data_IF_644675093830
#
_entry.id   IF_644675093830
#
_cell.length_a   1.000
_cell.length_b   1.000
_cell.length_c   1.000
_cell.angle_alpha   90.00
_cell.angle_beta   90.00
_cell.angle_gamma   90.00
#
_symmetry.space_group_name_H-M   'P 1'
#
loop_
_entity.id
_entity.type
_entity.pdbx_description
1 polymer ?
#
# COMPACT_ATOMS: atom_id res chain seq x y z
N UNK A 1 36.76 13.45 -9.33
CA UNK A 1 35.89 13.26 -7.59
C UNK A 1 35.15 14.44 -7.85
N UNK A 2 34.00 13.63 -8.80
CA UNK A 2 32.87 14.99 -9.55
C UNK A 2 31.72 14.51 -7.85
N UNK A 3 31.23 15.80 -7.25
CA UNK A 3 30.63 16.09 -5.54
C UNK A 3 29.16 15.78 -6.15
N UNK A 4 28.58 15.52 -5.91
CA UNK A 4 26.61 15.30 -5.78
C UNK A 4 25.85 16.07 -5.73
N UNK A 5 26.42 17.64 -5.77
CA UNK A 5 25.15 18.60 -5.83
C UNK A 5 24.71 18.93 -6.89
N UNK A 6 24.42 18.69 -7.75
CA UNK A 6 23.32 18.67 -8.73
C UNK A 6 22.58 18.34 -8.88
N UNK A 7 21.80 17.29 -8.13
CA UNK A 7 20.47 16.74 -8.46
C UNK A 7 19.50 17.07 -7.22
N UNK A 8 19.83 17.33 -6.15
CA UNK A 8 19.01 17.79 -4.99
C UNK A 8 18.79 19.17 -5.07
N UNK A 9 19.65 19.57 -5.72
CA UNK A 9 19.30 21.68 -6.29
C UNK A 9 18.09 21.27 -7.17
N UNK A 10 18.15 20.46 -7.77
CA UNK A 10 17.09 20.13 -9.13
C UNK A 10 15.55 20.34 -8.59
N UNK A 11 15.49 19.02 -7.59
CA UNK A 11 14.07 18.71 -6.69
C UNK A 11 13.41 19.94 -5.95
N UNK A 12 14.10 20.70 -5.19
CA UNK A 12 14.03 21.47 -4.04
C UNK A 12 13.47 22.51 -4.99
N UNK A 13 14.14 23.16 -6.09
CA UNK A 13 13.67 24.18 -6.67
C UNK A 13 12.27 23.77 -7.41
N UNK A 14 11.84 22.12 -8.30
CA UNK A 14 10.95 22.20 -8.71
C UNK A 14 9.72 22.05 -7.64
N UNK A 15 10.00 21.63 -6.35
CA UNK A 15 9.12 21.74 -4.90
C UNK A 15 8.64 23.01 -4.84
N UNK A 16 9.62 24.07 -5.43
CA UNK A 16 9.43 25.51 -5.02
C UNK A 16 8.39 26.08 -5.92
N UNK A 17 8.99 25.66 -7.03
CA UNK A 17 8.31 25.92 -8.07
C UNK A 17 6.45 25.87 -8.19
N UNK A 18 6.50 24.48 -7.97
CA UNK A 18 5.04 23.76 -7.82
C UNK A 18 4.17 24.62 -6.54
N UNK A 19 4.92 24.47 -5.01
CA UNK A 19 4.43 25.32 -3.92
C UNK A 19 4.05 26.72 -4.26
N UNK A 20 4.57 27.25 -4.82
CA UNK A 20 4.49 28.99 -5.33
C UNK A 20 3.46 28.98 -6.43
N UNK A 21 3.50 28.36 -7.42
CA UNK A 21 2.58 28.17 -8.06
C UNK A 21 1.16 27.80 -8.10
N UNK A 22 0.94 27.06 -7.10
CA UNK A 22 -0.29 26.78 -6.79
C UNK A 22 -0.91 27.76 -5.84
N UNK A 23 -0.10 28.65 -4.78
CA UNK A 23 -0.48 29.86 -3.73
C UNK A 23 -1.28 30.58 -5.02
N UNK A 24 -0.10 31.18 -5.68
CA UNK A 24 -0.32 32.12 -6.77
C UNK A 24 -1.42 31.63 -7.63
N UNK A 25 -2.26 30.82 -7.95
CA UNK A 25 -3.48 30.49 -8.75
C UNK A 25 -4.55 30.38 -7.66
N UNK A 26 -4.29 29.61 -6.43
CA UNK A 26 -5.16 29.62 -5.37
C UNK A 26 -6.04 31.44 -5.10
N UNK A 27 -4.80 32.07 -5.10
CA UNK A 27 -4.80 33.81 -4.72
C UNK A 27 -6.00 34.18 -5.69
N UNK A 28 -5.45 34.17 -6.83
CA UNK A 28 -5.78 34.53 -8.20
C UNK A 28 -7.43 34.28 -7.95
N UNK A 29 -7.72 33.12 -7.84
CA UNK A 29 -9.32 32.55 -7.97
C UNK A 29 -10.07 33.01 -6.97
N UNK A 30 -8.98 32.83 -5.72
CA UNK A 30 -10.01 33.55 -4.23
C UNK A 30 -10.33 35.50 -4.39
N UNK A 31 -9.14 36.01 -5.26
CA UNK A 31 -9.91 37.13 -5.52
C UNK A 31 -10.49 37.40 -6.21
N UNK A 32 -11.66 36.64 -6.77
CA UNK A 32 -12.84 36.25 -7.69
C UNK A 32 -14.05 37.14 -6.34
N UNK A 33 -14.88 37.76 -6.79
CA UNK A 33 -16.06 37.78 -5.35
C UNK A 33 -17.01 36.39 -5.80
N UNK A 34 -17.44 36.08 -6.48
CA UNK A 34 -18.90 35.27 -7.04
C UNK A 34 -18.04 33.58 -7.39
N UNK A 35 -18.31 32.80 -7.15
CA UNK A 35 -17.68 31.38 -6.80
C UNK A 35 -18.85 30.38 -6.68
N UNK A 36 -18.61 29.38 -8.23
CA UNK A 36 -19.66 28.59 -8.20
C UNK A 36 -19.27 27.44 -7.79
N UNK A 37 -20.02 26.69 -7.29
CA UNK A 37 -19.01 25.34 -6.05
C UNK A 37 -18.14 24.74 -6.75
N UNK A 38 -18.12 24.32 -8.01
CA UNK A 38 -16.87 23.81 -8.57
C UNK A 38 -15.54 24.60 -8.64
N UNK A 39 -15.84 25.98 -8.34
CA UNK A 39 -14.66 27.03 -8.42
C UNK A 39 -14.01 26.64 -6.94
N UNK A 40 -15.05 26.44 -5.75
CA UNK A 40 -14.82 26.25 -4.06
C UNK A 40 -14.16 24.80 -4.12
N UNK A 41 -14.44 24.25 -4.87
CA UNK A 41 -14.29 22.69 -4.78
C UNK A 41 -12.40 22.86 -5.46
N UNK A 42 -12.76 23.49 -6.65
CA UNK A 42 -11.18 23.15 -7.03
C UNK A 42 -10.02 24.05 -5.72
N UNK A 43 -10.55 25.28 -5.36
CA UNK A 43 -9.76 25.85 -3.96
C UNK A 43 -9.67 24.72 -3.09
N UNK A 44 -10.67 23.93 -2.87
CA UNK A 44 -10.14 23.18 -2.00
C UNK A 44 -9.55 22.22 -2.11
N UNK A 45 -9.46 21.57 -3.33
CA UNK A 45 -8.58 20.55 -4.29
C UNK A 45 -6.57 21.44 -4.27
N UNK A 46 -6.73 22.88 -4.24
CA UNK A 46 -5.45 23.25 -4.37
C UNK A 46 -5.01 23.61 -2.89
N UNK A 47 -5.50 23.66 -1.80
CA UNK A 47 -5.32 23.51 -0.51
C UNK A 47 -5.16 22.46 -0.06
N UNK A 48 -5.46 21.14 -0.66
CA UNK A 48 -4.99 20.01 -0.22
C UNK A 48 -3.65 19.56 -0.81
N UNK A 49 -3.48 20.36 -2.42
CA UNK A 49 -2.18 19.86 -2.74
C UNK A 49 -1.14 20.43 -2.30
N UNK A 50 -1.49 22.34 -1.90
CA UNK A 50 -0.19 22.57 -1.13
C UNK A 50 0.23 22.20 0.19
N UNK A 51 -1.30 21.50 0.98
CA UNK A 51 -0.88 20.59 2.36
C UNK A 51 0.85 19.74 1.69
N UNK A 52 0.34 18.81 0.59
CA UNK A 52 1.01 17.86 0.59
C UNK A 52 2.67 18.58 0.14
N UNK A 53 2.52 19.33 -0.93
CA UNK A 53 3.35 20.04 -1.45
C UNK A 53 4.73 20.93 -0.05
N UNK A 54 3.76 21.12 1.04
CA UNK A 54 4.75 21.56 2.00
C UNK A 54 4.83 20.63 2.79
N UNK A 55 4.40 19.45 2.87
CA UNK A 55 5.34 18.01 3.65
C UNK A 55 6.43 17.57 2.85
N UNK A 56 6.12 17.75 1.58
CA UNK A 56 7.47 17.17 0.90
C UNK A 56 8.39 18.08 0.96
N UNK A 57 8.47 19.70 1.02
CA UNK A 57 9.50 20.33 1.42
C UNK A 57 9.82 20.24 2.76
N UNK A 58 9.01 19.64 3.77
CA UNK A 58 9.85 19.47 4.84
C UNK A 58 10.64 18.26 4.46
N UNK A 59 9.94 17.24 3.92
CA UNK A 59 11.02 15.70 3.78
C UNK A 59 12.25 16.03 3.04
N UNK A 60 12.47 16.57 1.83
CA UNK A 60 13.09 16.79 0.96
C UNK A 60 14.51 17.36 1.98
N UNK A 61 14.09 18.77 2.83
CA UNK A 61 14.71 19.35 3.57
C UNK A 61 15.80 18.80 4.60
N UNK A 62 15.03 17.87 4.91
CA UNK A 62 15.02 17.01 6.31
C UNK A 62 15.99 15.37 5.74
N UNK A 63 15.98 15.17 4.84
CA UNK A 63 16.12 14.00 4.55
C UNK A 63 17.41 13.53 3.17
N UNK A 64 18.63 13.77 3.64
CA UNK A 64 19.24 13.85 2.88
C UNK A 64 19.58 12.26 2.15
N UNK A 65 19.37 11.29 2.22
CA UNK A 65 19.60 9.96 1.91
C UNK A 65 18.24 9.21 1.14
N UNK A 66 17.05 10.13 1.04
CA UNK A 66 15.73 9.67 0.36
C UNK A 66 15.68 10.00 -1.30
N UNK A 67 15.50 8.95 -2.22
CA UNK A 67 15.98 9.46 -3.32
C UNK A 67 14.27 9.38 -3.77
N UNK A 68 13.56 10.87 -4.19
CA UNK A 68 12.85 11.53 -4.63
C UNK A 68 12.62 11.65 -5.97
N UNK A 69 13.82 11.45 -7.23
CA UNK A 69 13.95 11.62 -8.79
C UNK A 69 12.42 11.61 -9.23
N UNK A 70 11.76 10.47 -9.28
CA UNK A 70 10.82 10.40 -9.49
C UNK A 70 9.45 11.45 -9.52
N UNK A 71 9.60 12.09 -8.80
CA UNK A 71 9.00 13.38 -8.55
C UNK A 71 9.50 15.00 -9.61
N UNK A 72 10.54 14.33 -10.38
CA UNK A 72 10.94 15.79 -10.83
C UNK A 72 9.95 16.19 -12.03
N UNK A 73 9.38 14.88 -12.67
CA UNK A 73 8.67 15.15 -14.05
C UNK A 73 7.40 15.78 -13.72
N UNK A 74 6.68 15.00 -12.28
CA UNK A 74 5.29 15.26 -11.86
C UNK A 74 5.14 17.14 -11.43
N UNK A 75 6.09 16.89 -10.30
CA UNK A 75 6.49 18.53 -9.62
C UNK A 75 6.46 19.65 -10.69
N UNK A 76 7.51 19.29 -12.09
CA UNK A 76 8.00 20.27 -12.98
C UNK A 76 5.92 20.44 -13.69
N UNK A 77 5.83 19.54 -14.14
CA UNK A 77 4.40 19.53 -14.72
C UNK A 77 3.45 20.22 -13.83
N UNK A 78 3.30 19.55 -12.56
CA UNK A 78 2.76 20.82 -11.42
C UNK A 78 2.38 21.76 -11.50
N UNK A 79 3.17 22.07 -11.45
CA UNK A 79 4.21 23.72 -11.51
C UNK A 79 3.79 24.74 -12.79
N UNK A 80 3.91 23.88 -13.71
CA UNK A 80 3.38 24.37 -15.27
C UNK A 80 1.75 24.47 -15.33
N UNK A 81 1.22 23.05 -14.88
CA UNK A 81 0.30 23.18 -15.10
C UNK A 81 -1.09 24.39 -14.16
N UNK A 82 -0.55 24.73 -13.05
CA UNK A 82 -0.53 25.37 -12.00
C UNK A 82 -0.86 27.14 -12.39
N UNK A 83 0.38 27.21 -13.33
CA UNK A 83 0.75 28.51 -13.86
C UNK A 83 -0.26 28.86 -14.99
N UNK A 84 -0.16 27.82 -15.98
CA UNK A 84 -0.91 28.09 -17.31
C UNK A 84 -2.27 27.80 -17.18
N UNK A 85 -2.93 27.39 -15.98
CA UNK A 85 -4.61 27.40 -15.85
C UNK A 85 -4.57 29.01 -15.41
N UNK A 86 -3.89 29.20 -14.64
CA UNK A 86 -3.99 31.06 -14.09
C UNK A 86 -3.97 31.71 -15.38
N UNK A 87 -3.14 31.40 -16.21
CA UNK A 87 -2.80 32.52 -17.28
C UNK A 87 -4.41 32.28 -18.10
N UNK A 88 -4.94 31.24 -18.52
CA UNK A 88 -6.11 30.77 -18.93
C UNK A 88 -7.08 31.81 -18.26
N UNK A 89 -7.26 31.87 -17.00
CA UNK A 89 -7.97 32.34 -16.54
C UNK A 89 -7.78 33.99 -16.74
N UNK A 90 -6.91 34.21 -16.05
CA UNK A 90 -6.88 35.72 -16.31
C UNK A 90 -6.92 36.09 -18.27
N UNK A 91 -6.61 35.47 -19.11
CA UNK A 91 -6.90 36.10 -20.58
C UNK A 91 -8.51 35.50 -20.43
N UNK A 92 -9.37 34.70 -19.96
CA UNK A 92 -10.79 34.96 -19.84
C UNK A 92 -11.31 35.95 -19.04
N UNK A 93 -10.45 36.17 -17.82
CA UNK A 93 -11.01 37.20 -17.46
C UNK A 93 -11.14 38.78 -17.86
N UNK A 94 -9.80 38.81 -18.70
CA UNK A 94 -9.86 40.40 -19.27
C UNK A 94 -10.70 40.56 -20.50
N UNK A 95 -11.14 39.75 -20.99
CA UNK A 95 -12.06 39.78 -22.69
C UNK A 95 -13.77 40.07 -21.97
N UNK A 96 -13.41 39.70 -20.72
CA UNK A 96 -15.16 39.88 -20.09
C UNK A 96 -15.35 41.56 -19.82
N UNK A 97 -14.57 42.42 -20.06
CA UNK A 97 -15.19 43.68 -19.97
C UNK A 97 -14.96 44.35 -18.44
N UNK A 98 -15.57 43.30 -17.62
CA UNK A 98 -15.82 43.45 -15.86
C UNK A 98 -14.70 43.31 -14.99
N UNK A 99 -14.77 44.22 -14.22
CA UNK A 99 -14.14 44.21 -12.85
C UNK A 99 -13.41 43.13 -12.43
N UNK A 100 -12.67 42.39 -11.74
CA UNK A 100 -12.27 41.45 -11.23
C UNK A 100 -13.42 40.40 -9.91
N UNK A 101 -14.20 41.45 -9.87
CA UNK A 101 -15.37 41.06 -9.24
C UNK A 101 -16.73 40.00 -9.63
N UNK A 102 -16.55 40.17 -10.99
CA UNK A 102 -17.32 39.68 -11.63
C UNK A 102 -17.35 38.86 -12.30
N UNK A 103 -15.92 37.79 -12.67
CA UNK A 103 -16.01 36.58 -13.89
C UNK A 103 -17.55 36.08 -13.82
N UNK A 104 -18.19 35.77 -14.49
CA UNK A 104 -19.28 35.07 -14.61
C UNK A 104 -19.10 33.66 -15.71
N UNK A 105 -17.90 34.20 -16.62
CA UNK A 105 -17.80 33.21 -17.34
C UNK A 105 -16.90 31.77 -17.05
N UNK A 106 -17.19 31.26 -15.56
CA UNK A 106 -16.47 30.30 -15.67
C UNK A 106 -16.68 28.70 -16.23
N UNK A 107 -18.02 28.80 -16.80
CA UNK A 107 -18.24 27.44 -17.83
C UNK A 107 -17.24 27.70 -19.30
N UNK A 108 -16.88 28.72 -19.39
CA UNK A 108 -15.78 28.75 -20.73
C UNK A 108 -14.27 28.77 -20.61
N UNK A 109 -14.20 28.60 -19.00
CA UNK A 109 -12.71 28.14 -18.84
C UNK A 109 -12.15 27.03 -18.78
N UNK A 110 -11.43 26.55 -20.36
CA UNK A 110 -10.77 25.25 -20.04
C UNK A 110 -9.62 25.57 -20.41
N UNK A 111 -9.15 24.27 -19.97
CA UNK A 111 -7.24 23.78 -20.00
C UNK A 111 -7.69 22.27 -20.76
N UNK A 112 -6.83 22.64 -21.52
CA UNK A 112 -6.24 20.86 -22.28
C UNK A 112 -7.70 20.01 -22.61
N UNK A 113 -8.84 21.00 -23.46
CA UNK A 113 -9.85 20.12 -23.44
C UNK A 113 -11.25 20.64 -22.20
N UNK A 114 -10.60 20.65 -21.02
CA UNK A 114 -11.57 20.38 -20.31
C UNK A 114 -11.54 21.27 -19.17
N UNK A 115 -12.91 21.46 -18.64
CA UNK A 115 -12.96 22.14 -17.63
C UNK A 115 -12.55 22.58 -16.65
N UNK A 116 -13.14 23.12 -15.42
CA UNK A 116 -12.74 23.27 -14.09
C UNK A 116 -12.58 22.21 -13.56
N UNK A 117 -13.60 21.00 -13.87
CA UNK A 117 -13.57 19.39 -12.93
C UNK A 117 -12.68 19.00 -13.51
N UNK A 118 -11.81 18.88 -14.87
CA UNK A 118 -11.07 18.21 -15.62
C UNK A 118 -9.65 18.49 -14.84
N UNK A 119 -9.24 19.88 -14.80
CA UNK A 119 -7.89 20.52 -14.28
C UNK A 119 -8.33 19.76 -12.66
N UNK A 120 -9.31 19.46 -12.09
CA UNK A 120 -9.34 19.33 -10.53
C UNK A 120 -8.97 17.90 -10.26
N UNK A 121 -9.36 17.19 -11.42
CA UNK A 121 -8.86 16.05 -11.32
C UNK A 121 -7.45 15.87 -11.62
N UNK A 122 -6.73 16.86 -12.36
CA UNK A 122 -5.46 16.60 -12.55
C UNK A 122 -4.16 17.00 -11.19
N UNK A 123 -5.32 17.95 -10.56
CA UNK A 123 -4.44 18.38 -9.28
C UNK A 123 -4.51 17.33 -8.67
N UNK A 124 -5.45 16.26 -8.61
CA UNK A 124 -5.83 15.35 -7.46
C UNK A 124 -4.83 14.30 -7.74
N UNK A 125 -4.39 14.51 -9.22
CA UNK A 125 -3.42 13.30 -10.00
C UNK A 125 -2.08 13.60 -9.06
N UNK A 126 -1.48 14.76 -9.61
CA UNK A 126 -0.50 15.24 -8.89
C UNK A 126 -0.15 15.01 -7.34
N UNK A 127 -1.49 14.77 -6.43
CA UNK A 127 -1.47 15.12 -4.84
C UNK A 127 -1.07 13.62 -4.73
N UNK A 128 -2.02 12.79 -5.34
CA UNK A 128 -1.78 11.69 -5.63
C UNK A 128 -0.49 11.04 -5.16
N UNK A 129 0.29 11.80 -6.69
CA UNK A 129 1.71 11.16 -7.05
C UNK A 129 2.54 11.31 -5.62
N UNK A 130 2.39 13.15 -5.11
CA UNK A 130 2.98 13.25 -4.17
C UNK A 130 2.87 12.55 -2.83
N UNK A 131 2.14 12.04 -2.58
CA UNK A 131 1.59 11.64 -1.26
C UNK A 131 2.19 9.64 -1.50
N UNK A 132 2.07 9.17 -2.95
CA UNK A 132 2.77 7.75 -2.66
C UNK A 132 4.19 7.87 -2.81
N UNK A 133 4.73 9.23 -2.99
CA UNK A 133 6.30 9.28 -2.97
C UNK A 133 6.67 9.10 -1.18
N UNK A 134 5.80 10.62 -0.98
CA UNK A 134 5.92 10.53 0.77
C UNK A 134 5.62 9.33 1.57
N UNK A 135 4.35 8.37 1.06
CA UNK A 135 4.37 7.33 1.66
C UNK A 135 5.65 6.49 1.28
N UNK A 136 6.24 6.14 0.46
CA UNK A 136 7.53 5.71 -0.03
C UNK A 136 8.71 5.92 1.11
N UNK A 137 9.35 7.27 0.94
CA UNK A 137 9.60 7.74 2.00
C UNK A 137 9.80 7.65 3.86
N UNK A 138 8.05 7.59 3.96
CA UNK A 138 8.00 7.23 5.44
C UNK A 138 8.38 5.82 5.88
N UNK A 139 7.96 4.74 5.05
CA UNK A 139 7.96 3.48 5.34
C UNK A 139 9.44 3.22 4.98
N UNK A 140 10.48 3.94 4.36
CA UNK A 140 12.29 3.70 4.62
C UNK A 140 12.76 3.92 6.61
N UNK A 141 11.95 5.19 6.64
CA UNK A 141 12.50 5.47 7.90
C UNK A 141 11.72 4.99 9.09
N UNK A 142 10.68 4.44 9.09
CA UNK A 142 9.89 4.21 10.23
C UNK A 142 9.37 2.72 10.48
N UNK A 143 9.21 2.39 11.79
CA UNK A 143 8.90 0.91 11.47
C UNK A 143 7.33 0.84 11.53
N UNK A 144 6.95 -0.04 10.44
CA UNK A 144 5.02 -0.20 9.68
C UNK A 144 4.16 -0.81 10.84
N UNK A 145 3.06 -0.62 11.02
CA UNK A 145 2.17 -1.56 11.60
C UNK A 145 1.38 -2.16 10.15
N UNK A 146 0.31 -3.22 10.96
CA UNK A 146 -0.22 -3.99 10.17
C UNK A 146 -1.18 -2.87 9.24
N UNK A 147 -1.64 -2.61 10.38
CA UNK A 147 -3.29 -1.14 9.77
C UNK A 147 -2.65 -0.81 8.77
N UNK A 148 -1.54 0.16 9.34
CA UNK A 148 -0.64 1.07 8.06
C UNK A 148 -0.74 0.46 6.62
N UNK A 149 -0.22 -0.54 7.01
CA UNK A 149 -0.01 -1.16 5.35
C UNK A 149 -0.90 -1.42 4.63
N UNK A 150 -1.95 -1.93 5.13
CA UNK A 150 -3.66 -2.43 4.56
C UNK A 150 -4.15 -1.06 3.94
N UNK A 151 -3.86 0.29 4.97
CA UNK A 151 -4.66 1.24 4.04
C UNK A 151 -2.78 1.87 2.97
N UNK A 152 -2.18 1.84 3.16
CA UNK A 152 -0.77 1.87 2.10
C UNK A 152 -1.29 1.13 0.60
N UNK A 153 -1.77 0.09 1.14
CA UNK A 153 -1.98 -0.87 -0.26
C UNK A 153 -3.37 0.17 -0.84
N UNK A 154 -4.60 0.07 -0.13
CA UNK A 154 -5.80 0.39 -0.53
C UNK A 154 -5.25 2.13 -1.06
N UNK A 155 -4.60 2.81 -0.55
CA UNK A 155 -4.05 3.82 -1.33
C UNK A 155 -3.21 3.85 -2.42
N UNK A 156 -2.47 2.68 -2.87
CA UNK A 156 -1.84 2.60 -4.17
C UNK A 156 -3.06 1.99 -5.40
N UNK A 157 -3.72 0.96 -4.29
CA UNK A 157 -4.77 0.73 -5.57
C UNK A 157 -5.16 1.58 -6.28
N UNK A 158 -6.29 2.55 -5.26
CA UNK A 158 -7.31 3.58 -5.65
C UNK A 158 -6.38 4.48 -6.67
N UNK A 159 -5.39 5.10 -6.45
CA UNK A 159 -4.16 6.01 -7.04
C UNK A 159 -3.72 5.29 -8.88
N UNK A 160 -3.99 3.89 -8.66
CA UNK A 160 -3.58 3.21 -9.64
C UNK A 160 -4.82 2.83 -10.74
N UNK A 161 -5.68 3.00 -10.04
CA UNK A 161 -7.13 2.90 -11.02
C UNK A 161 -7.42 4.54 -11.18
N UNK A 162 -7.22 5.53 -10.91
CA UNK A 162 -7.41 6.95 -10.94
C UNK A 162 -6.42 6.99 -11.79
N UNK A 163 -5.28 6.68 -12.12
CA UNK A 163 -3.90 6.78 -12.90
C UNK A 163 -4.01 6.34 -14.31
N UNK A 164 -5.07 5.42 -14.52
CA UNK A 164 -5.26 4.55 -15.80
C UNK A 164 -6.18 4.92 -15.93
N UNK A 165 -7.16 5.67 -15.40
CA UNK A 165 -8.65 6.00 -15.78
C UNK A 165 -8.16 7.58 -16.43
N UNK A 166 -7.10 7.88 -15.83
CA UNK A 166 -6.72 9.52 -16.19
C UNK A 166 -5.96 9.48 -17.65
N UNK A 167 -5.00 8.65 -17.93
CA UNK A 167 -4.20 7.75 -18.88
C UNK A 167 -5.41 8.05 -20.31
N UNK A 168 -6.14 6.80 -20.33
CA UNK A 168 -7.19 6.42 -21.37
C UNK A 168 -7.64 7.76 -21.88
N UNK A 169 -8.07 8.81 -20.95
CA UNK A 169 -8.70 10.14 -21.16
C UNK A 169 -8.11 11.52 -22.30
N UNK A 170 -6.57 11.17 -21.50
CA UNK A 170 -5.24 11.39 -21.80
C UNK A 170 -5.16 11.20 -23.35
N UNK A 171 -5.41 9.68 -23.64
CA UNK A 171 -4.78 9.15 -24.94
C UNK A 171 -6.08 9.45 -26.13
N UNK A 172 -7.51 9.17 -25.30
CA UNK A 172 -8.59 10.14 -26.21
C UNK A 172 -8.32 11.33 -26.64
N UNK A 173 -7.67 12.27 -25.95
CA UNK A 173 -7.58 13.58 -26.45
C UNK A 173 -6.71 13.87 -27.48
N UNK A 174 -5.59 13.33 -27.11
CA UNK A 174 -4.31 13.05 -28.35
C UNK A 174 -4.95 12.83 -29.53
N UNK A 175 -5.91 11.79 -29.41
CA UNK A 175 -6.47 10.74 -30.68
C UNK A 175 -7.23 12.09 -31.37
N UNK A 176 -8.10 12.61 -30.67
CA UNK A 176 -8.57 13.57 -30.59
C UNK A 176 -8.00 14.65 -31.90
N UNK A 177 -6.99 15.48 -30.93
CA UNK A 177 -6.30 16.41 -31.49
C UNK A 177 -5.24 15.90 -33.00
N UNK A 178 -4.71 15.07 -32.88
CA UNK A 178 -4.13 14.02 -34.13
C UNK A 178 -5.51 13.83 -35.33
N UNK A 179 -6.59 13.48 -35.17
CA UNK A 179 -7.39 13.82 -36.18
C UNK A 179 -7.79 14.85 -36.99
N UNK A 180 -7.64 16.10 -35.93
CA UNK A 180 -8.36 17.62 -36.26
C UNK A 180 -6.61 18.20 -36.75
N UNK A 181 -5.93 17.79 -36.69
CA UNK A 181 -4.23 18.35 -37.30
C UNK A 181 -4.38 18.37 -38.89
N UNK A 182 -5.48 18.05 -39.62
CA UNK A 182 -5.41 18.21 -41.09
C UNK A 182 -5.30 19.84 -41.47
N UNK A 183 -5.58 20.65 -40.13
CA UNK A 183 -5.56 22.61 -40.22
C UNK A 183 -4.63 22.40 -39.37
N UNK A 184 -3.29 22.69 -39.16
CA UNK A 184 -2.29 22.94 -38.56
C UNK A 184 -2.73 24.95 -38.18
N UNK A 185 -2.96 24.96 -36.67
CA UNK A 185 -2.82 25.64 -36.29
C UNK A 185 -1.91 26.33 -34.87
N UNK A 186 -1.22 27.55 -34.81
CA UNK A 186 -0.28 27.19 -33.67
C UNK A 186 -0.92 26.84 -32.18
N UNK A 187 -2.20 27.08 -32.07
CA UNK A 187 -2.37 26.76 -30.73
C UNK A 187 -2.99 25.51 -30.46
N UNK A 188 -3.06 24.24 -31.33
CA UNK A 188 -2.99 22.96 -31.44
C UNK A 188 -1.85 22.40 -31.04
N UNK A 189 -0.67 23.20 -31.55
CA UNK A 189 0.46 22.50 -30.95
C UNK A 189 0.65 22.82 -29.83
N UNK A 190 0.66 24.32 -29.36
CA UNK A 190 0.78 24.13 -27.41
C UNK A 190 -0.36 23.21 -26.81
N UNK A 191 -1.39 22.95 -27.33
CA UNK A 191 -2.41 22.21 -26.65
C UNK A 191 -1.67 20.35 -26.67
N UNK A 192 -1.42 20.00 -27.72
CA UNK A 192 -0.71 18.93 -27.98
C UNK A 192 0.41 18.63 -27.13
N UNK A 193 1.49 19.33 -27.20
CA UNK A 193 2.43 19.44 -26.09
C UNK A 193 2.18 19.34 -24.61
N UNK A 194 0.90 19.90 -24.24
CA UNK A 194 0.59 20.01 -22.85
C UNK A 194 0.04 18.36 -22.46
N UNK A 195 -0.83 17.95 -23.75
CA UNK A 195 -0.96 16.93 -23.32
C UNK A 195 -0.19 15.20 -23.29
N UNK A 196 1.06 15.79 -24.13
CA UNK A 196 1.81 14.76 -23.93
C UNK A 196 3.00 15.06 -22.82
N UNK A 197 3.14 16.18 -22.29
CA UNK A 197 3.78 16.49 -21.00
C UNK A 197 3.04 15.88 -19.69
N UNK A 198 1.50 15.96 -19.70
CA UNK A 198 0.56 15.29 -19.17
C UNK A 198 0.92 13.92 -18.77
N UNK A 199 0.57 13.45 -20.20
CA UNK A 199 0.99 11.88 -20.34
C UNK A 199 1.90 11.26 -19.64
N UNK A 200 3.16 12.20 -19.57
CA UNK A 200 4.63 11.39 -19.45
C UNK A 200 4.11 11.72 -17.72
N UNK A 201 3.73 12.94 -16.84
CA UNK A 201 3.81 13.12 -15.58
C UNK A 201 3.08 11.96 -14.83
N UNK A 202 1.77 11.33 -15.41
CA UNK A 202 0.75 10.13 -15.01
C UNK A 202 1.40 9.18 -15.36
N UNK A 203 1.99 8.50 -16.22
CA UNK A 203 3.12 7.23 -16.49
C UNK A 203 4.05 7.45 -14.89
N UNK A 204 4.50 8.58 -14.72
CA UNK A 204 5.39 8.76 -13.65
C UNK A 204 4.65 8.26 -12.28
N UNK A 205 3.50 8.90 -12.03
CA UNK A 205 2.55 8.53 -10.98
C UNK A 205 2.53 7.11 -11.02
N UNK A 206 2.16 5.82 -12.19
CA UNK A 206 1.94 4.75 -12.23
C UNK A 206 3.28 3.78 -11.95
N UNK A 207 4.54 4.51 -12.10
CA UNK A 207 5.79 4.03 -11.58
C UNK A 207 6.02 4.45 -10.49
N UNK A 208 5.85 5.80 -9.42
CA UNK A 208 5.45 5.35 -8.53
C UNK A 208 4.87 4.58 -7.12
N UNK A 209 3.82 4.25 -8.00
CA UNK A 209 2.86 3.25 -7.30
C UNK A 209 3.17 1.95 -7.76
N UNK A 210 3.68 1.45 -8.43
CA UNK A 210 4.51 0.14 -8.86
C UNK A 210 5.73 0.08 -7.63
N UNK A 211 6.90 0.90 -7.56
CA UNK A 211 7.70 1.38 -6.58
C UNK A 211 7.41 1.20 -5.15
N UNK A 212 6.58 1.42 -4.57
CA UNK A 212 5.61 1.11 -3.49
C UNK A 212 5.23 0.41 -3.20
N UNK A 213 4.25 -0.53 -3.97
CA UNK A 213 3.80 -1.86 -4.26
C UNK A 213 5.05 -2.57 -3.49
N UNK A 214 6.36 -2.77 -4.77
CA UNK A 214 7.27 -3.46 -4.51
C UNK A 214 8.03 -3.44 -3.26
N UNK A 215 7.97 -2.10 -2.60
CA UNK A 215 8.81 -1.93 -1.12
C UNK A 215 7.87 -2.33 -0.37
N UNK A 216 6.58 -2.17 -0.50
CA UNK A 216 5.57 -2.76 0.24
C UNK A 216 5.71 -4.66 0.40
N UNK A 217 6.16 -4.90 -0.67
CA UNK A 217 6.22 -6.48 -0.54
C UNK A 217 7.29 -6.97 0.17
N UNK A 218 8.19 -6.22 -0.32
CA UNK A 218 9.76 -6.33 0.79
C UNK A 218 9.85 -6.71 2.07
N UNK A 219 8.77 -5.74 2.26
CA UNK A 219 9.00 -5.14 3.72
C UNK A 219 8.00 -6.48 4.50
N UNK A 220 7.28 -6.45 3.79
CA UNK A 220 6.08 -7.55 4.10
C UNK A 220 7.39 -9.31 4.45
N UNK A 221 7.83 -9.15 3.04
CA UNK A 221 8.48 -10.46 2.97
C UNK A 221 10.33 -10.81 4.75
N UNK A 222 10.32 -9.60 4.54
CA UNK A 222 11.71 -8.74 5.83
C UNK A 222 10.93 -9.34 7.01
N UNK A 223 9.88 -8.99 7.30
CA UNK A 223 9.01 -9.45 8.46
C UNK A 223 9.15 -10.77 8.82
N UNK A 224 8.62 -11.55 7.58
CA UNK A 224 8.70 -12.99 7.58
C UNK A 224 9.42 -13.65 7.93
N UNK A 225 10.88 -13.05 7.45
CA UNK A 225 12.01 -13.20 7.77
C UNK A 225 12.86 -13.16 8.45
N UNK A 226 12.20 -12.26 9.78
CA UNK A 226 13.08 -11.45 11.13
C UNK A 226 12.65 -12.25 11.83
N UNK A 227 11.58 -12.87 12.00
CA UNK A 227 10.98 -14.06 12.86
C UNK A 227 11.53 -15.28 12.68
N UNK A 228 12.73 -15.86 11.85
CA UNK A 228 13.34 -16.59 12.05
C UNK A 228 14.93 -17.09 12.68
N UNK A 229 15.15 -15.62 12.87
CA UNK A 229 16.44 -15.74 13.16
C UNK A 229 16.30 -15.32 14.67
N UNK A 230 15.68 -15.10 15.62
CA UNK A 230 15.49 -15.22 16.82
C UNK A 230 14.72 -16.27 17.93
N UNK A 231 14.22 -17.40 17.01
CA UNK A 231 14.45 -18.28 17.58
C UNK A 231 15.47 -19.63 17.22
N UNK A 232 16.18 -19.53 17.65
CA UNK A 232 17.24 -20.85 17.86
C UNK A 232 16.76 -21.68 18.92
N UNK A 233 16.17 -22.70 18.41
CA UNK A 233 15.55 -23.95 19.21
C UNK A 233 15.28 -24.71 17.74
N UNK A 234 16.08 -25.50 17.55
CA UNK A 234 15.21 -26.55 16.87
C UNK A 234 14.00 -26.50 16.50
N UNK A 235 13.67 -26.80 15.33
CA UNK A 235 12.14 -27.69 14.79
C UNK A 235 12.27 -27.74 13.26
N UNK A 236 13.34 -28.64 12.67
CA UNK A 236 13.27 -28.76 11.20
C UNK A 236 12.08 -29.23 10.35
N UNK A 237 10.71 -28.96 11.50
CA UNK A 237 9.62 -30.19 10.60
C UNK A 237 8.25 -28.99 9.91
N UNK A 238 9.00 -27.42 10.13
CA UNK A 238 7.75 -26.43 9.51
C UNK A 238 7.89 -25.96 8.19
N UNK A 239 9.16 -26.25 7.64
CA UNK A 239 9.35 -25.28 6.62
C UNK A 239 9.26 -25.46 4.95
N UNK A 240 7.78 -27.18 4.51
CA UNK A 240 7.93 -27.57 3.14
C UNK A 240 6.78 -26.80 2.74
N UNK A 241 5.42 -26.01 3.60
CA UNK A 241 4.66 -25.50 3.05
C UNK A 241 4.68 -24.22 2.52
N UNK A 242 5.92 -23.40 3.52
CA UNK A 242 6.52 -22.15 3.22
C UNK A 242 7.19 -21.93 2.01
N UNK A 243 8.27 -23.15 2.01
CA UNK A 243 8.78 -22.97 1.05
C UNK A 243 8.11 -23.15 -0.61
N UNK A 244 7.38 -24.16 -0.64
CA UNK A 244 6.51 -24.44 -1.48
C UNK A 244 5.53 -23.28 -2.25
N UNK A 245 4.94 -22.68 -1.33
CA UNK A 245 4.44 -21.31 -1.74
C UNK A 245 5.05 -19.87 -2.29
N UNK A 246 6.19 -19.65 -1.33
CA UNK A 246 7.25 -19.10 -1.73
C UNK A 246 8.07 -19.48 -3.56
N UNK A 247 8.13 -20.65 -3.20
CA UNK A 247 8.76 -21.53 -4.83
C UNK A 247 7.72 -20.89 -5.62
N UNK A 248 6.13 -21.22 -5.43
CA UNK A 248 5.24 -21.49 -6.61
C UNK A 248 4.79 -19.75 -6.83
N UNK A 249 4.93 -18.84 -5.81
CA UNK A 249 4.69 -17.56 -6.20
C UNK A 249 5.89 -16.96 -7.05
N UNK A 250 6.96 -17.53 -6.64
CA UNK A 250 8.18 -16.64 -7.40
C UNK A 250 7.77 -17.73 -8.81
N UNK A 251 8.00 -18.96 -9.31
CA UNK A 251 7.89 -19.43 -10.54
C UNK A 251 6.31 -18.44 -10.77
N UNK A 252 5.78 -18.31 -10.52
CA UNK A 252 4.56 -17.78 -11.17
C UNK A 252 4.90 -15.85 -11.66
N UNK A 253 5.47 -15.76 -10.37
CA UNK A 253 5.87 -14.27 -11.06
C UNK A 253 7.09 -14.64 -12.54
N UNK A 254 7.90 -15.51 -12.50
CA UNK A 254 8.71 -15.87 -13.62
C UNK A 254 8.11 -16.08 -14.67
N UNK A 255 6.91 -16.65 -14.72
CA UNK A 255 6.44 -17.21 -15.58
C UNK A 255 5.39 -16.25 -16.38
N UNK A 256 5.11 -15.12 -15.45
CA UNK A 256 4.08 -13.85 -16.01
C UNK A 256 5.07 -13.01 -16.36
N UNK A 257 6.13 -12.95 -15.88
CA UNK A 257 7.41 -12.11 -16.63
C UNK A 257 7.21 -12.59 -17.95
N UNK A 258 7.81 -13.92 -18.34
CA UNK A 258 8.37 -14.52 -19.56
C UNK A 258 6.67 -14.51 -20.60
N UNK A 259 5.77 -14.61 -20.46
CA UNK A 259 4.52 -14.59 -20.81
C UNK A 259 4.36 -13.39 -21.48
N UNK A 260 4.67 -11.87 -20.78
CA UNK A 260 4.73 -10.40 -21.11
C UNK A 260 5.80 -10.29 -22.39
N UNK A 261 6.87 -10.65 -22.10
CA UNK A 261 8.01 -11.01 -23.08
C UNK A 261 7.27 -11.78 -24.39
N UNK A 262 7.05 -13.12 -24.18
CA UNK A 262 6.71 -13.63 -25.61
C UNK A 262 5.35 -12.80 -26.21
N UNK A 263 4.49 -11.87 -24.97
CA UNK A 263 3.36 -11.18 -26.28
C UNK A 263 3.78 -10.12 -26.66
N UNK A 264 4.96 -9.41 -26.06
CA UNK A 264 5.70 -7.97 -26.59
C UNK A 264 6.27 -8.71 -27.93
N UNK A 265 7.08 -10.16 -28.18
CA UNK A 265 7.58 -10.83 -29.35
C UNK A 265 6.32 -10.52 -30.22
N UNK A 266 5.91 -11.68 -30.43
CA UNK A 266 4.40 -11.60 -30.94
C UNK A 266 4.10 -10.68 -31.49
N UNK A 267 3.61 -9.72 -30.70
CA UNK A 267 3.29 -7.83 -31.53
C UNK A 267 4.33 -7.24 -32.32
N UNK A 268 5.13 -7.43 -31.59
CA UNK A 268 6.54 -6.99 -32.74
C UNK A 268 6.50 -7.66 -34.02
N UNK A 269 6.64 -9.13 -33.66
CA UNK A 269 6.72 -9.83 -35.35
C UNK A 269 5.58 -9.61 -36.29
N UNK A 270 4.14 -9.75 -35.18
CA UNK A 270 3.04 -9.40 -36.48
C UNK A 270 3.11 -7.93 -36.66
N UNK A 271 3.51 -6.80 -36.50
CA UNK A 271 3.50 -5.39 -36.55
C UNK A 271 4.50 -5.37 -38.04
N UNK A 272 5.58 -5.99 -37.76
CA UNK A 272 6.51 -6.43 -38.72
C UNK A 272 6.00 -6.97 -40.05
N UNK A 273 5.48 -7.62 -39.72
CA UNK A 273 4.43 -8.63 -40.98
C UNK A 273 3.49 -7.93 -41.33
N UNK A 274 3.06 -6.92 -40.71
CA UNK A 274 1.80 -5.99 -41.73
C UNK A 274 2.63 -4.96 -42.66
N UNK A 275 4.02 -4.34 -42.27
CA UNK A 275 4.87 -3.87 -42.97
C UNK A 275 5.36 -3.86 -43.74
N UNK A 276 5.53 -5.74 -43.82
CA UNK A 276 6.26 -5.95 -44.95
C UNK A 276 5.04 -6.59 -46.12
N UNK A 277 3.71 -6.22 -45.93
CA UNK A 277 3.03 -6.69 -46.75
C UNK A 277 3.22 -6.22 -48.39
N UNK A 278 4.35 -5.70 -48.68
CA UNK A 278 4.48 -5.80 -50.40
C UNK A 278 5.78 -7.17 -50.56
N UNK A 279 6.61 -7.91 -50.08
CA UNK A 279 7.57 -8.59 -50.02
C UNK A 279 6.92 -9.99 -49.48
N UNK A 280 7.29 -11.25 -50.14
CA UNK A 280 7.48 -12.44 -49.91
C UNK A 280 7.71 -12.91 -48.34
N UNK A 281 6.48 -13.10 -47.51
CA UNK A 281 7.09 -13.45 -46.09
C UNK A 281 7.90 -14.68 -46.03
N UNK A 282 9.28 -14.99 -45.31
CA UNK A 282 9.78 -16.40 -45.15
C UNK A 282 9.22 -17.19 -44.93
N UNK A 283 9.43 -18.70 -45.60
CA UNK A 283 9.16 -19.75 -44.53
C UNK A 283 9.62 -19.78 -42.99
N UNK A 284 10.50 -19.50 -42.55
CA UNK A 284 11.44 -19.42 -41.67
C UNK A 284 10.67 -19.15 -40.65
N UNK A 285 10.12 -17.26 -41.32
CA UNK A 285 9.61 -16.16 -40.04
C UNK A 285 8.25 -17.00 -39.82
N UNK A 286 7.08 -17.50 -40.72
CA UNK A 286 6.19 -18.41 -40.17
C UNK A 286 6.68 -19.51 -39.50
N UNK A 287 7.29 -20.52 -39.14
CA UNK A 287 7.97 -21.14 -38.38
C UNK A 287 8.02 -20.79 -37.65
N UNK A 288 8.58 -20.06 -37.27
CA UNK A 288 9.07 -19.08 -36.32
C UNK A 288 7.60 -18.53 -35.36
N UNK A 289 6.84 -17.57 -36.22
CA UNK A 289 6.11 -17.61 -35.60
C UNK A 289 4.70 -18.63 -34.56
N UNK A 290 4.86 -19.90 -35.72
CA UNK A 290 4.10 -20.93 -34.95
C UNK A 290 4.91 -21.35 -33.98
N UNK A 291 6.06 -21.64 -33.86
CA UNK A 291 6.89 -21.78 -32.38
C UNK A 291 6.68 -21.05 -31.19
N UNK A 292 6.64 -19.67 -31.43
CA UNK A 292 6.59 -18.39 -30.38
C UNK A 292 4.66 -18.82 -29.87
N UNK A 293 4.01 -18.92 -31.13
CA UNK A 293 2.55 -19.05 -30.19
C UNK A 293 2.10 -20.99 -29.51
N UNK A 294 2.68 -21.54 -29.42
CA UNK A 294 2.88 -22.83 -28.90
C UNK A 294 3.78 -22.46 -27.43
N UNK A 295 4.68 -21.53 -27.38
CA UNK A 295 5.43 -21.46 -26.41
C UNK A 295 4.65 -20.24 -25.29
N UNK A 296 3.92 -19.73 -26.31
CA UNK A 296 2.92 -18.65 -25.42
C UNK A 296 1.86 -19.52 -24.29
N UNK A 297 1.10 -20.58 -25.04
CA UNK A 297 -0.07 -21.32 -24.98
C UNK A 297 0.71 -21.92 -23.80
N UNK A 298 1.71 -22.20 -23.96
CA UNK A 298 2.45 -23.24 -23.09
C UNK A 298 2.72 -22.58 -21.70
N UNK A 299 3.35 -21.25 -21.30
CA UNK A 299 3.53 -20.76 -20.56
C UNK A 299 2.18 -20.26 -20.11
N UNK A 300 0.93 -19.81 -20.56
CA UNK A 300 -0.40 -19.68 -19.90
C UNK A 300 -0.79 -20.73 -19.40
N UNK A 301 -0.99 -22.01 -19.34
CA UNK A 301 -0.97 -22.79 -19.31
C UNK A 301 -0.20 -23.33 -17.62
N UNK A 302 1.13 -23.20 -17.88
CA UNK A 302 1.83 -23.40 -16.35
C UNK A 302 1.35 -22.08 -15.62
N UNK A 303 0.76 -21.03 -16.09
CA UNK A 303 0.69 -19.62 -15.20
C UNK A 303 -0.71 -20.73 -14.41
N UNK A 304 -1.67 -21.10 -14.96
CA UNK A 304 -3.11 -21.75 -14.68
C UNK A 304 -3.04 -22.70 -13.68
N UNK A 305 -2.25 -23.82 -14.10
CA UNK A 305 -1.32 -25.13 -12.89
C UNK A 305 -0.98 -24.32 -11.57
N UNK A 306 -0.01 -23.33 -11.54
CA UNK A 306 0.41 -22.79 -10.68
C UNK A 306 -0.38 -21.77 -10.07
N UNK A 307 -1.36 -21.22 -10.31
CA UNK A 307 -2.75 -20.51 -9.61
C UNK A 307 -3.29 -21.79 -9.08
N UNK A 308 -3.54 -22.62 -9.37
CA UNK A 308 -4.47 -23.76 -9.21
C UNK A 308 -4.02 -24.07 -7.92
N UNK A 309 -2.87 -24.76 -7.95
CA UNK A 309 -1.99 -25.07 -6.93
C UNK A 309 -2.06 -24.09 -5.71
N UNK A 310 -2.11 -22.63 -5.93
CA UNK A 310 -2.10 -21.98 -4.78
C UNK A 310 -3.32 -21.68 -4.18
N UNK A 311 -4.20 -21.81 -5.33
CA UNK A 311 -5.55 -21.50 -4.71
C UNK A 311 -5.93 -22.80 -3.79
N UNK A 312 -5.02 -24.51 -4.02
CA UNK A 312 -5.81 -25.48 -3.40
C UNK A 312 -5.03 -25.35 -2.00
N UNK A 313 -3.61 -24.95 -1.78
CA UNK A 313 -3.50 -24.69 -0.77
C UNK A 313 -3.89 -23.65 0.22
N UNK A 314 -4.49 -22.74 0.08
CA UNK A 314 -5.48 -21.40 0.78
C UNK A 314 -6.14 -22.40 1.45
N UNK A 315 -7.09 -22.70 0.11
CA UNK A 315 -8.58 -23.20 0.89
C UNK A 315 -8.10 -24.20 2.13
N UNK A 316 -7.26 -25.30 2.16
CA UNK A 316 -6.61 -26.66 3.10
C UNK A 316 -5.84 -25.79 4.39
N UNK A 317 -5.70 -23.96 4.10
CA UNK A 317 -5.35 -23.75 5.42
C UNK A 317 -6.10 -22.80 6.47
N UNK A 318 -6.57 -23.37 7.70
CA UNK A 318 -7.47 -22.43 8.55
C UNK A 318 -6.40 -21.70 8.96
N UNK A 319 -6.38 -20.12 8.89
CA UNK A 319 -5.65 -19.07 9.52
C UNK A 319 -6.68 -18.67 11.19
N UNK A 320 -6.55 -18.48 11.84
CA UNK A 320 -6.96 -18.38 13.25
C UNK A 320 -6.60 -17.55 13.91
N UNK A 321 -6.90 -16.15 14.79
CA UNK A 321 -6.13 -15.34 15.81
C UNK A 321 -7.02 -15.40 17.15
N UNK A 322 -6.75 -16.08 17.90
CA UNK A 322 -7.68 -16.08 19.32
C UNK A 322 -6.63 -14.80 20.19
N UNK A 323 -7.73 -14.48 20.83
CA UNK A 323 -7.31 -13.27 21.72
C UNK A 323 -8.07 -13.66 23.37
N UNK A 324 -7.45 -13.95 24.69
CA UNK A 324 -8.47 -13.88 25.67
C UNK A 324 -7.64 -13.25 27.15
N UNK A 325 -8.39 -12.13 27.61
CA UNK A 325 -8.23 -11.67 28.91
C UNK A 325 -9.70 -12.44 29.74
N UNK A 326 -8.70 -12.03 31.18
CA UNK A 326 -9.34 -12.92 32.30
C UNK A 326 -8.69 -13.73 33.00
N UNK A 327 -8.67 -13.47 34.44
CA UNK A 327 -7.87 -14.69 35.34
C UNK A 327 -8.49 -16.14 34.92
N UNK A 328 -7.78 -16.89 35.24
CA UNK A 328 -7.81 -18.54 35.10
C UNK A 328 -8.50 -19.03 33.72
N UNK A 329 -7.96 -18.07 33.02
CA UNK A 329 -9.05 -18.41 30.95
C UNK A 329 -8.13 -19.71 30.39
N UNK A 330 -8.39 -20.73 29.65
CA UNK A 330 -8.36 -22.01 28.74
C UNK A 330 -8.78 -21.48 27.54
N UNK A 331 -7.79 -21.29 26.12
CA UNK A 331 -7.97 -21.09 25.27
C UNK A 331 -7.71 -22.46 24.54
N UNK A 332 -8.73 -22.92 23.68
CA UNK A 332 -8.21 -23.80 22.45
C UNK A 332 -8.25 -23.41 20.80
N UNK A 333 -7.18 -23.90 20.29
CA UNK A 333 -6.84 -23.98 19.15
C UNK A 333 -6.54 -25.16 18.49
N UNK A 334 -7.92 -25.84 18.05
CA UNK A 334 -7.31 -27.46 17.74
C UNK A 334 -7.88 -27.67 16.35
N UNK A 335 -7.34 -28.15 15.44
CA UNK A 335 -7.73 -29.23 14.28
C UNK A 335 -8.16 -30.57 14.57
N UNK A 336 -9.29 -30.88 13.65
CA UNK A 336 -9.70 -32.29 14.22
C UNK A 336 -10.19 -32.85 12.84
N UNK A 337 -9.75 -32.81 11.47
CA UNK A 337 -10.21 -32.70 10.18
C UNK A 337 -9.16 -32.87 9.32
N UNK A 338 -7.91 -33.24 9.93
CA UNK A 338 -6.49 -32.93 9.13
C UNK A 338 -6.35 -31.85 8.52
N UNK A 339 -7.33 -30.72 8.66
CA UNK A 339 -6.92 -29.15 8.22
C UNK A 339 -6.28 -28.95 8.73
N UNK A 340 -4.92 -27.76 8.26
CA UNK A 340 -4.17 -26.98 8.58
C UNK A 340 -4.01 -25.96 9.30
N UNK A 341 -3.85 -25.84 10.52
CA UNK A 341 -4.32 -24.54 11.36
C UNK A 341 -2.95 -23.70 11.49
N UNK A 342 -3.23 -22.37 10.64
CA UNK A 342 -2.10 -21.54 10.80
C UNK A 342 -2.50 -20.65 11.61
N UNK A 343 -2.48 -20.54 13.19
CA UNK A 343 -3.62 -19.91 14.32
C UNK A 343 -2.10 -19.09 15.44
N UNK A 344 -2.64 -17.99 15.89
CA UNK A 344 -1.90 -17.58 16.68
C UNK A 344 -2.72 -17.70 18.13
N UNK A 345 -2.21 -17.63 19.14
CA UNK A 345 -2.98 -17.46 20.83
C UNK A 345 -2.55 -17.03 21.36
N UNK A 346 -2.72 -15.32 21.76
CA UNK A 346 -2.78 -14.63 22.66
C UNK A 346 -3.25 -14.50 24.15
N UNK A 347 -3.16 -14.25 25.44
CA UNK A 347 -4.13 -13.66 25.99
C UNK A 347 -3.24 -13.10 27.50
N UNK A 348 -3.69 -12.37 28.25
CA UNK A 348 -3.44 -11.81 29.15
C UNK A 348 -4.58 -12.14 30.35
N UNK A 349 -3.76 -12.58 31.73
CA UNK A 349 -4.03 -12.78 32.99
C UNK A 349 -3.65 -14.14 34.00
N UNK A 350 -3.87 -13.67 35.24
CA UNK A 350 -3.39 -14.71 35.65
C UNK A 350 -3.60 -16.46 35.23
N UNK A 351 -3.16 -17.49 35.78
CA UNK A 351 -3.44 -18.46 35.55
C UNK A 351 -3.84 -19.31 33.95
N UNK A 352 -3.39 -18.42 32.68
CA UNK A 352 -3.66 -18.69 31.65
C UNK A 352 -3.19 -20.34 30.93
N UNK A 353 -4.10 -20.99 30.29
CA UNK A 353 -3.71 -22.67 29.79
C UNK A 353 -4.24 -22.18 28.52
N UNK A 354 -3.25 -22.44 27.62
CA UNK A 354 -2.80 -22.41 25.99
C UNK A 354 -3.35 -23.81 25.36
N UNK A 355 -4.37 -24.83 24.60
CA UNK A 355 -4.29 -25.61 24.10
C UNK A 355 -4.03 -25.88 22.69
N UNK A 356 -3.25 -26.48 21.66
CA UNK A 356 -3.06 -26.00 20.24
C UNK A 356 -2.42 -27.32 19.38
N UNK A 357 -3.17 -27.68 18.48
CA UNK A 357 -2.76 -28.51 17.76
C UNK A 357 -3.88 -29.26 16.80
N UNK A 358 -3.47 -30.42 16.11
CA UNK A 358 -4.09 -31.21 15.48
C UNK A 358 -4.83 -32.69 16.39
N UNK A 359 -5.70 -33.05 16.84
CA UNK A 359 -6.06 -33.73 18.15
C UNK A 359 -7.47 -34.55 17.53
N UNK A 360 -7.61 -35.67 17.36
CA UNK A 360 -9.19 -36.04 17.34
C UNK A 360 -10.12 -35.67 18.22
N UNK A 361 -11.62 -35.77 17.77
CA UNK A 361 -12.47 -35.31 18.21
C UNK A 361 -12.60 -35.99 20.30
N UNK A 362 -12.02 -37.24 20.41
CA UNK A 362 -12.24 -37.78 21.97
C UNK A 362 -11.22 -37.03 22.14
N UNK A 363 -9.96 -36.78 21.65
CA UNK A 363 -8.89 -35.86 22.48
C UNK A 363 -9.56 -34.25 23.06
N UNK A 364 -10.14 -33.54 21.87
CA UNK A 364 -10.76 -32.38 21.98
C UNK A 364 -11.61 -32.38 23.09
N UNK A 365 -12.64 -33.39 22.95
CA UNK A 365 -13.85 -33.40 24.24
C UNK A 365 -13.35 -33.94 25.88
N UNK A 366 -12.02 -34.48 25.73
CA UNK A 366 -11.50 -34.73 27.11
C UNK A 366 -10.84 -33.79 27.68
N UNK A 367 -9.78 -33.12 27.00
CA UNK A 367 -9.16 -31.67 27.25
C UNK A 367 -9.95 -30.89 27.90
N UNK A 368 -11.19 -30.31 26.76
CA UNK A 368 -12.65 -29.79 27.33
C UNK A 368 -12.86 -30.12 28.34
N UNK A 369 -13.04 -31.25 28.61
CA UNK A 369 -13.59 -32.03 30.40
C UNK A 369 -12.13 -31.23 31.61
N UNK A 370 -11.33 -32.06 31.03
CA UNK A 370 -10.42 -31.70 32.24
C UNK A 370 -10.22 -30.15 32.32
N UNK A 371 -10.23 -29.42 31.10
CA UNK A 371 -9.78 -27.61 31.59
C UNK A 371 -10.88 -27.34 32.61
N UNK A 372 -12.17 -27.75 32.47
CA UNK A 372 -13.26 -27.26 33.12
C UNK A 372 -13.66 -28.09 34.47
N UNK A 373 -13.10 -29.00 34.22
CA UNK A 373 -13.25 -29.87 35.89
C UNK A 373 -12.53 -29.92 36.68
N UNK A 374 -11.74 -29.19 36.71
CA UNK A 374 -10.57 -28.86 37.99
C UNK A 374 -11.22 -27.86 38.63
N UNK A 375 -12.38 -26.88 38.86
CA UNK A 375 -12.55 -25.98 39.05
C UNK A 375 -12.82 -26.21 40.65
N UNK A 376 -13.67 -27.66 40.89
CA UNK A 376 -14.61 -27.71 41.61
C UNK A 376 -13.53 -29.16 43.00
N UNK A 377 -12.46 -28.80 43.25
CA UNK A 377 -11.42 -29.68 44.40
C UNK A 377 -10.82 -29.11 45.20
N UNK A 378 -10.72 -27.43 45.26
CA UNK A 378 -10.73 -26.84 46.50
C UNK A 378 -11.60 -26.37 46.91
N UNK A 379 -12.14 -26.68 47.34
CA UNK A 379 -13.67 -26.22 48.06
C UNK A 379 -14.19 -26.97 48.82
N UNK A 380 -13.96 -27.34 50.12
CA UNK A 380 -14.43 -28.13 51.42
C UNK A 380 -13.65 -29.15 51.31
N UNK A 381 -12.73 -29.45 52.27
CA UNK A 381 -12.93 -30.74 53.01
C UNK A 381 -12.19 -29.96 54.16
N UNK A 382 -13.20 -29.74 55.42
CA UNK A 382 -13.60 -29.36 56.39
C UNK A 382 -13.21 -30.67 57.46
N UNK A 383 -11.80 -30.90 58.27
CA UNK A 383 -11.26 -31.86 59.18
C UNK A 383 -12.01 -31.86 59.86
N UNK A 384 -12.47 -32.71 60.98
CA UNK A 384 -12.82 -32.82 61.72
C UNK A 384 -12.16 -33.07 63.28
N UNK A 385 -11.97 -32.06 64.11
CA UNK A 385 -12.22 -32.73 65.39
C UNK A 385 -11.34 -33.59 66.34
N UNK A 386 -9.47 -32.85 66.63
CA UNK A 386 -9.02 -33.26 67.99
C UNK A 386 -8.58 -32.91 68.44
N UNK A 387 -9.26 -32.77 69.98
CA UNK A 387 -8.90 -32.74 70.64
C UNK A 387 -7.65 -32.10 72.04
N UNK A 388 -7.49 -30.70 72.07
CA UNK A 388 -6.87 -30.69 73.72
C UNK A 388 -4.97 -31.19 73.34
N UNK A 389 -4.12 -30.41 73.82
CA UNK A 389 -3.48 -30.18 75.11
C UNK A 389 -2.60 -28.50 74.60
N UNK A 390 -2.81 -27.78 75.59
CA UNK A 390 -2.56 -26.28 76.02
C UNK A 390 -1.00 -26.37 76.08
N UNK A 391 -0.34 -25.15 76.02
CA UNK A 391 0.39 -24.48 76.59
C UNK A 391 0.54 -23.12 75.99
N UNK A 392 0.24 -22.26 76.74
CA UNK A 392 0.05 -20.77 76.47
C UNK A 392 1.41 -20.03 76.58
N UNK A 393 1.61 -18.77 75.67
CA UNK A 393 2.53 -17.77 75.51
C UNK A 393 2.21 -16.69 74.74
N UNK A 394 1.52 -15.46 75.94
CA UNK A 394 0.99 -14.19 75.10
C UNK A 394 2.18 -13.55 74.29
N UNK A 395 1.60 -12.75 73.21
CA UNK A 395 2.47 -11.50 73.01
C UNK A 395 2.18 -11.32 71.26
N UNK A 396 1.07 -9.92 71.46
CA UNK A 396 0.99 -9.37 70.37
C UNK A 396 -0.02 -9.60 69.48
N UNK A 397 -1.01 -8.94 69.34
CA UNK A 397 -1.61 -8.21 67.99
C UNK A 397 -0.51 -7.71 67.09
N UNK A 398 -0.80 -8.07 66.11
CA UNK A 398 -0.15 -7.54 65.32
C UNK A 398 -1.52 -7.72 64.03
N UNK A 399 -1.71 -5.95 63.79
CA UNK A 399 -3.03 -5.31 63.08
C UNK A 399 -2.30 -5.37 61.64
N UNK A 400 -2.97 -6.49 60.85
CA UNK A 400 -3.22 -6.64 59.06
C UNK A 400 -3.66 -8.03 59.24
N UNK A 401 -5.08 -7.83 59.52
CA UNK A 401 -6.15 -8.38 59.22
C UNK A 401 -6.99 -7.68 57.61
N UNK A 402 -6.78 -8.38 56.72
CA UNK A 402 -7.31 -8.54 55.60
C UNK A 402 -7.03 -7.89 54.43
N UNK A 403 -5.82 -7.22 54.18
CA UNK A 403 -5.32 -6.98 52.95
C UNK A 403 -3.62 -7.59 52.38
N UNK A 404 -3.73 -8.33 51.50
CA UNK A 404 -2.91 -9.26 50.44
C UNK A 404 -1.93 -10.45 51.02
N UNK A 405 -1.86 -11.28 50.71
CA UNK A 405 -1.40 -12.71 50.27
C UNK A 405 -0.20 -12.89 51.43
N UNK A 406 0.07 -14.18 51.40
CA UNK A 406 0.87 -14.69 51.72
C UNK A 406 1.94 -14.21 51.63
N UNK A 407 2.66 -13.51 52.10
CA UNK A 407 4.03 -12.83 52.08
C UNK A 407 5.09 -14.11 52.31
N UNK A 408 6.42 -14.53 51.60
CA UNK A 408 7.24 -14.82 51.35
C UNK A 408 8.60 -14.55 52.13
N UNK A 409 8.92 -14.67 53.34
CA UNK A 409 10.38 -14.21 54.19
C UNK A 409 11.15 -15.00 53.31
N UNK A 410 12.52 -13.69 53.35
CA UNK A 410 13.81 -14.15 51.79
C UNK A 410 14.85 -14.20 53.09
N UNK A 411 14.84 -14.77 54.14
CA UNK A 411 16.31 -15.52 54.91
C UNK A 411 17.85 -14.69 54.04
N UNK A 412 17.85 -13.80 54.13
CA UNK A 412 19.33 -12.98 54.53
C UNK A 412 20.30 -13.76 55.72
N UNK A 413 20.69 -14.75 55.15
CA UNK A 413 21.85 -15.01 55.77
C UNK A 413 23.50 -14.30 55.51
N UNK A 414 24.43 -13.50 56.05
CA UNK A 414 25.57 -12.92 55.68
C UNK A 414 26.56 -14.36 56.45
N UNK A 415 27.57 -14.65 55.51
CA UNK A 415 28.64 -15.04 56.16
C UNK A 415 29.31 -15.40 54.70
#
# INVERSE_FOLDING_TARGET
MAEPIGLASGLVALVAIAFKSSITLYNTIQSFRVQPKRVRELLGELEALRGVLQMLTETVNLASDTDLSALEIPLRRCGEACTEFEEELLKCSSRSGGDRASFRDWAKLTYMGDGIDGFRQLLAGYKSTINIALTDATLRTSSITTETLENHQQLIKTATDDFEAHLQDIDVKLDAILQHAVTESDSDAVELRRIKDERESTEKGLELCRQLSDHIHQVQLNRTEGYKTSSGITNAERFPQRIVNEGLQECRDNLSSKATLLEQHLQTITASLKLKSKSIISEEDKEELIRLLDESETVRQCIGICSQADARIQENVSIIDNYATGDETVQFLASTNDKTINGKNRGFGYRQRQIGGHFSDETVQQLSKDAFGVSHRDRCEDSPLRQDRSVSSEGKATEFDGRFGRGHALNLKPS
#
